data_IF_039770902785
#
_entry.id   IF_039770902785
#
_cell.length_a   1.000
_cell.length_b   1.000
_cell.length_c   1.000
_cell.angle_alpha   90.00
_cell.angle_beta   90.00
_cell.angle_gamma   90.00
#
_symmetry.space_group_name_H-M   'P 1'
#
loop_
_entity.id
_entity.type
_entity.pdbx_description
1 polymer ?
#
# COMPACT_ATOMS: atom_id res chain seq x y z
N UNK A 1 3.73 5.15 11.29
CA UNK A 1 2.06 4.61 10.64
C UNK A 1 1.57 5.60 11.31
N UNK A 2 1.41 6.56 12.20
CA UNK A 2 0.35 7.35 12.87
C UNK A 2 0.45 9.04 12.12
N UNK A 3 2.01 9.30 11.63
CA UNK A 3 1.98 10.25 11.22
C UNK A 3 1.23 10.28 9.76
N UNK A 4 1.00 8.90 8.96
CA UNK A 4 0.44 9.25 7.47
C UNK A 4 -1.44 9.07 7.67
N UNK A 5 -1.66 8.72 8.78
CA UNK A 5 -3.16 8.73 9.11
C UNK A 5 -3.48 10.19 10.09
N UNK A 6 -2.60 10.88 10.43
CA UNK A 6 -2.68 12.33 10.65
C UNK A 6 -3.12 13.22 9.87
N UNK A 7 -2.15 12.43 8.34
CA UNK A 7 -2.74 14.03 7.55
C UNK A 7 -3.93 12.82 6.32
N UNK A 8 -3.81 12.12 7.02
CA UNK A 8 -5.24 11.54 6.10
C UNK A 8 -4.78 10.60 5.15
N UNK A 9 -3.77 10.21 4.62
CA UNK A 9 -2.95 9.43 3.80
C UNK A 9 -3.11 8.27 3.73
N UNK A 10 -3.48 7.68 5.21
CA UNK A 10 -3.60 6.48 5.11
C UNK A 10 -5.26 6.19 6.26
N UNK A 11 -6.24 5.59 6.22
CA UNK A 11 -6.86 5.11 7.16
C UNK A 11 -6.62 3.93 7.95
N UNK A 12 -6.69 3.22 8.88
CA UNK A 12 -6.51 2.24 9.30
C UNK A 12 -7.93 1.70 10.40
N UNK A 13 -7.98 0.42 10.52
CA UNK A 13 -9.50 -0.02 11.38
C UNK A 13 -8.70 -0.83 12.74
N UNK A 14 -7.28 -0.37 12.58
CA UNK A 14 -6.47 -1.09 14.10
C UNK A 14 -6.55 -0.36 15.32
N UNK A 15 -7.02 -0.07 16.09
CA UNK A 15 -7.56 0.61 17.21
C UNK A 15 -6.32 1.24 17.90
N UNK A 16 -5.14 0.61 18.00
CA UNK A 16 -3.76 1.02 18.63
C UNK A 16 -2.90 1.65 17.68
N UNK A 17 -3.16 2.02 16.51
CA UNK A 17 -2.42 2.92 15.81
C UNK A 17 -3.25 4.30 16.24
N UNK A 18 -2.55 5.07 17.06
CA UNK A 18 -3.74 6.64 17.13
C UNK A 18 -2.89 7.40 16.09
N UNK A 19 -3.48 8.69 15.53
CA UNK A 19 -2.96 9.52 14.66
C UNK A 19 -1.97 10.41 15.75
N UNK A 20 -1.06 10.77 14.93
CA UNK A 20 0.15 11.33 15.15
C UNK A 20 0.52 12.74 14.42
N UNK A 21 1.16 13.71 14.96
CA UNK A 21 1.86 14.87 13.92
C UNK A 21 2.82 15.38 14.25
N UNK A 22 3.35 14.30 14.52
CA UNK A 22 5.10 14.32 15.14
C UNK A 22 5.60 14.33 13.75
N UNK A 23 6.92 14.31 13.30
CA UNK A 23 7.33 14.39 12.20
C UNK A 23 8.27 12.77 12.63
N UNK A 24 8.48 12.34 11.11
CA UNK A 24 8.95 10.72 11.67
C UNK A 24 10.06 10.53 10.96
N UNK A 25 11.12 10.24 11.60
CA UNK A 25 12.87 10.05 10.83
C UNK A 25 12.26 9.02 9.33
N UNK A 26 12.75 9.39 8.31
CA UNK A 26 12.44 8.80 7.27
C UNK A 26 13.24 7.46 7.07
N UNK A 27 14.30 6.82 7.69
CA UNK A 27 14.58 5.67 8.73
C UNK A 27 13.22 4.47 8.73
N UNK A 28 12.66 5.49 9.87
CA UNK A 28 11.55 4.64 10.62
C UNK A 28 10.26 4.45 9.39
N UNK A 29 9.96 5.33 8.68
CA UNK A 29 9.22 4.78 7.42
C UNK A 29 9.79 3.63 6.12
N UNK A 30 11.08 3.92 6.40
CA UNK A 30 11.30 2.99 5.20
C UNK A 30 11.44 1.54 6.51
N UNK A 31 11.91 1.32 7.10
CA UNK A 31 11.73 0.18 8.11
C UNK A 31 10.38 -0.36 7.87
N UNK A 32 9.51 0.61 8.29
CA UNK A 32 7.58 -0.09 8.82
C UNK A 32 7.29 0.20 7.25
N UNK A 33 7.77 -0.01 5.88
CA UNK A 33 7.57 -0.26 4.70
C UNK A 33 7.83 -1.53 4.36
N UNK A 34 8.66 -2.27 5.01
CA UNK A 34 8.47 -3.66 4.60
C UNK A 34 7.85 -4.02 4.90
N UNK A 35 6.99 -3.96 6.34
CA UNK A 35 5.93 -4.13 6.96
C UNK A 35 4.80 -4.17 6.08
N UNK A 36 4.52 -2.34 5.90
CA UNK A 36 3.34 -1.69 5.70
C UNK A 36 3.67 -1.26 3.95
N UNK A 37 3.68 -2.19 2.69
CA UNK A 37 4.60 -0.85 1.63
C UNK A 37 3.81 -0.09 0.93
N UNK A 38 2.58 -0.18 1.68
CA UNK A 38 1.68 1.63 1.31
C UNK A 38 2.64 2.68 1.28
N UNK A 39 3.18 2.43 2.83
CA UNK A 39 4.58 3.44 3.10
C UNK A 39 5.20 4.03 2.44
N UNK A 40 5.85 2.56 1.24
CA UNK A 40 6.83 2.58 0.22
C UNK A 40 6.41 3.55 -0.78
N UNK A 41 4.79 3.07 -1.28
CA UNK A 41 3.91 3.63 -2.60
C UNK A 41 3.87 4.91 -2.34
N UNK A 42 3.45 5.46 -0.71
CA UNK A 42 3.04 6.73 -0.62
C UNK A 42 4.40 7.90 -0.61
N UNK A 43 5.70 7.40 0.07
CA UNK A 43 6.75 7.85 0.19
C UNK A 43 7.36 8.66 -0.48
N UNK A 44 7.64 8.93 -1.89
CA UNK A 44 7.81 9.38 -2.86
C UNK A 44 6.91 10.81 -3.33
N UNK A 45 5.80 10.22 -3.04
CA UNK A 45 4.92 11.90 -3.26
C UNK A 45 4.88 12.57 -2.01
N UNK A 46 5.16 12.49 -0.81
CA UNK A 46 5.05 12.85 0.45
C UNK A 46 6.57 13.66 0.56
N UNK A 47 7.72 13.34 0.13
CA UNK A 47 9.03 13.83 0.11
C UNK A 47 8.76 15.03 -0.91
N UNK A 48 7.81 15.22 -1.93
CA UNK A 48 7.68 16.08 -2.88
C UNK A 48 6.67 16.67 -2.18
N UNK A 49 5.50 16.60 -1.95
CA UNK A 49 4.64 17.09 -1.82
C UNK A 49 4.63 17.83 0.05
N UNK A 50 4.83 16.76 0.73
CA UNK A 50 4.49 17.32 2.44
C UNK A 50 6.09 16.74 3.02
N UNK A 51 7.37 17.50 2.65
CA UNK A 51 8.36 16.81 3.19
C UNK A 51 8.56 17.42 4.72
N UNK A 52 7.80 18.52 5.58
CA UNK A 52 7.44 18.62 6.90
C UNK A 52 6.62 17.23 7.24
N UNK A 53 6.60 16.17 7.14
CA UNK A 53 5.76 14.90 7.49
C UNK A 53 6.98 13.99 8.04
N UNK A 54 8.46 14.47 7.80
CA UNK A 54 9.41 14.18 7.67
C UNK A 54 10.11 14.46 8.38
N UNK A 55 11.47 14.00 8.99
CA UNK A 55 12.69 14.22 9.36
C UNK A 55 13.43 13.89 8.22
N UNK A 56 14.01 14.33 7.13
CA UNK A 56 14.65 14.17 6.24
C UNK A 56 16.46 14.46 6.48
N UNK A 57 17.39 13.51 6.16
CA UNK A 57 18.81 13.74 5.84
C UNK A 57 19.16 14.62 5.27
N UNK A 58 20.30 15.41 5.25
CA UNK A 58 21.04 15.96 4.03
C UNK A 58 20.95 15.82 2.66
N UNK A 59 20.95 13.52 2.26
CA UNK A 59 20.81 13.60 1.52
C UNK A 59 19.69 11.97 1.59
N UNK A 60 19.45 12.33 0.31
CA UNK A 60 18.15 11.08 0.22
C UNK A 60 18.66 9.81 -0.44
N UNK A 61 18.28 8.63 0.08
CA UNK A 61 18.36 7.33 -0.28
C UNK A 61 19.08 7.51 -1.66
N UNK A 62 19.80 7.06 -2.23
CA UNK A 62 19.70 6.92 -4.18
C UNK A 62 18.15 6.39 -4.70
N UNK A 63 18.04 5.36 -4.10
CA UNK A 63 16.79 4.63 -4.68
C UNK A 63 15.29 5.42 -4.49
N UNK A 64 15.59 6.38 -3.54
CA UNK A 64 14.31 7.21 -3.02
C UNK A 64 14.46 8.34 -3.85
N UNK A 65 15.82 8.75 -3.95
CA UNK A 65 16.16 9.98 -4.94
C UNK A 65 15.94 9.68 -6.40
N UNK A 66 15.96 8.71 -7.13
CA UNK A 66 15.81 8.58 -8.31
C UNK A 66 14.18 8.68 -8.70
N UNK A 67 13.75 8.03 -8.14
CA UNK A 67 11.99 7.63 -8.05
C UNK A 67 11.61 9.39 -7.64
N UNK A 68 12.21 10.18 -6.54
CA UNK A 68 11.46 11.62 -6.46
C UNK A 68 11.63 12.42 -7.73
N UNK A 69 13.27 11.94 -8.30
CA UNK A 69 12.96 12.74 -9.34
C UNK A 69 12.51 12.57 -10.80
N UNK A 70 12.23 11.34 -11.23
CA UNK A 70 11.69 10.59 -12.08
C UNK A 70 10.22 11.73 -11.56
N UNK A 71 9.56 11.73 -10.78
CA UNK A 71 8.08 12.20 -10.56
C UNK A 71 8.30 13.73 -10.55
N UNK A 72 9.54 14.28 -10.30
CA UNK A 72 9.39 15.58 -10.52
C UNK A 72 9.54 16.03 -12.19
N UNK A 73 10.10 15.49 -12.86
CA UNK A 73 10.81 15.89 -13.93
C UNK A 73 9.55 14.74 -15.26
N UNK A 74 8.47 14.33 -14.66
CA UNK A 74 7.58 13.54 -15.62
C UNK A 74 7.63 12.19 -16.04
N UNK A 75 8.91 11.76 -16.01
CA UNK A 75 10.18 11.03 -16.25
C UNK A 75 9.68 9.11 -16.31
N UNK A 76 9.89 8.27 -17.11
CA UNK A 76 9.75 7.31 -16.26
C UNK A 76 9.95 6.91 -15.23
N UNK A 77 9.20 6.58 -14.44
CA UNK A 77 9.55 6.31 -12.81
C UNK A 77 9.88 4.39 -13.12
N UNK A 78 11.11 4.80 -11.37
CA UNK A 78 11.97 3.31 -11.30
C UNK A 78 11.06 2.99 -10.37
N UNK A 79 10.98 1.21 -10.29
CA UNK A 79 10.45 0.69 -9.23
C UNK A 79 11.05 0.98 -8.09
N UNK A 80 10.80 1.36 -6.91
CA UNK A 80 10.76 1.65 -5.77
C UNK A 80 10.77 0.45 -4.98
N UNK A 81 11.88 -0.43 -4.58
CA UNK A 81 12.00 -1.12 -3.13
C UNK A 81 10.68 -2.51 -3.63
N UNK A 82 10.50 -3.11 -4.79
CA UNK A 82 9.32 -3.51 -5.36
C UNK A 82 8.38 -2.98 -5.28
N UNK A 83 8.36 -1.82 -4.95
CA UNK A 83 6.65 -1.14 -5.64
C UNK A 83 6.89 -0.98 -7.07
N UNK A 84 6.04 -0.58 -7.78
CA UNK A 84 6.10 -0.75 -9.39
C UNK A 84 5.92 1.02 -9.44
N UNK A 85 6.98 1.83 -10.02
CA UNK A 85 6.95 3.38 -9.99
C UNK A 85 6.05 3.88 -10.57
N UNK A 86 4.85 3.19 -11.33
CA UNK A 86 3.79 4.53 -11.32
C UNK A 86 2.74 4.23 -10.30
N UNK A 87 2.62 3.00 -9.62
CA UNK A 87 2.16 3.09 -8.18
C UNK A 87 2.38 4.02 -7.38
N UNK A 88 3.24 4.44 -7.49
CA UNK A 88 4.28 6.00 -6.61
C UNK A 88 3.81 7.21 -7.42
N UNK A 89 3.60 7.28 -9.33
CA UNK A 89 2.58 8.21 -9.17
C UNK A 89 1.49 8.75 -8.61
N UNK A 90 0.74 7.59 -9.09
CA UNK A 90 -0.41 8.19 -8.81
C UNK A 90 -0.77 8.55 -7.28
N UNK A 91 0.08 8.83 -6.37
CA UNK A 91 0.12 9.46 -5.24
C UNK A 91 0.42 11.03 -4.85
N UNK A 92 1.46 11.69 -6.47
CA UNK A 92 1.42 12.78 -6.32
C UNK A 92 0.50 13.84 -6.43
N UNK A 93 -0.79 13.93 -7.23
CA UNK A 93 -1.37 14.43 -7.30
C UNK A 93 -2.80 14.62 -6.22
N UNK A 94 -3.11 13.46 -5.43
CA UNK A 94 -3.74 12.78 -4.12
C UNK A 94 -2.79 13.81 -3.29
N UNK A 95 -1.48 13.61 -2.16
CA UNK A 95 -1.21 14.38 -1.51
C UNK A 95 -1.07 15.41 -1.32
N UNK A 96 -1.80 15.79 -0.08
CA UNK A 96 -1.83 17.43 0.59
C UNK A 96 -3.43 17.57 -0.30
N UNK A 97 -4.11 16.72 -0.86
CA UNK A 97 -5.33 17.39 -1.34
C UNK A 97 -6.20 16.83 -0.29
N UNK A 98 -7.63 17.36 0.32
CA UNK A 98 -8.61 16.96 1.12
C UNK A 98 -9.58 16.02 0.55
N UNK A 99 -9.54 14.65 1.36
CA UNK A 99 -10.45 14.19 0.48
C UNK A 99 -10.40 12.56 -0.05
N UNK A 100 -9.05 11.86 -0.11
CA UNK A 100 -8.50 10.59 -0.86
C UNK A 100 -8.29 9.22 0.12
N UNK A 101 -9.62 8.82 0.57
CA UNK A 101 -9.33 8.03 1.83
C UNK A 101 -8.87 6.34 0.69
N UNK A 102 -7.32 6.09 0.84
CA UNK A 102 -7.43 4.09 0.68
C UNK A 102 -7.57 3.82 2.13
N UNK A 103 -9.06 2.92 2.00
CA UNK A 103 -9.37 2.10 3.16
C UNK A 103 -8.52 1.44 3.54
N UNK A 104 -8.05 1.66 4.06
CA UNK A 104 -7.27 0.34 5.24
C UNK A 104 -7.84 -0.55 5.66
N UNK A 105 -8.32 -1.84 5.17
CA UNK A 105 -9.02 -2.72 5.73
C UNK A 105 -7.77 -3.55 5.81
N UNK A 106 -7.59 -3.79 7.14
CA UNK A 106 -6.05 -4.52 7.72
C UNK A 106 -7.30 -5.72 8.45
N UNK A 107 -7.10 -6.94 7.54
CA UNK A 107 -7.68 -8.48 7.79
C UNK A 107 -6.19 -8.99 8.54
N UNK A 108 -6.63 -8.88 10.23
CA UNK A 108 -5.52 -9.86 10.95
C UNK A 108 -5.67 -11.35 10.30
N UNK A 109 -4.95 -11.55 9.44
CA UNK A 109 -4.54 -13.52 9.02
C UNK A 109 -4.23 -13.73 9.96
N UNK A 110 -4.01 -15.23 10.50
CA UNK A 110 -4.04 -15.80 11.33
C UNK A 110 -2.38 -16.25 10.67
N UNK A 111 -1.28 -17.07 11.24
CA UNK A 111 -0.39 -17.47 10.62
C UNK A 111 -0.91 -18.55 9.41
N UNK A 112 -1.46 -19.26 10.07
CA UNK A 112 -1.76 -20.39 8.52
C UNK A 112 -2.42 -19.65 7.33
N UNK A 113 -3.33 -18.51 7.65
CA UNK A 113 -3.74 -17.43 6.27
C UNK A 113 -2.55 -17.47 5.85
N UNK A 114 -1.42 -16.69 6.24
CA UNK A 114 -0.32 -16.26 5.93
C UNK A 114 0.36 -17.60 4.63
N UNK A 115 0.53 -18.69 5.54
CA UNK A 115 0.90 -19.53 4.63
C UNK A 115 0.38 -20.27 3.53
N UNK A 116 -1.25 -20.20 3.61
CA UNK A 116 -1.82 -20.40 2.80
C UNK A 116 -1.74 -19.16 1.88
N UNK A 117 -1.78 -18.11 1.94
CA UNK A 117 -1.73 -17.36 0.65
C UNK A 117 -0.16 -17.06 -0.22
N UNK A 118 0.65 -17.41 0.77
CA UNK A 118 2.22 -17.56 -0.09
C UNK A 118 1.90 -18.77 -0.85
N UNK A 119 1.32 -19.77 -0.58
CA UNK A 119 0.76 -20.97 -1.08
C UNK A 119 -0.02 -20.97 -2.29
N UNK A 120 -0.78 -20.10 -2.24
CA UNK A 120 -1.76 -20.03 -3.51
C UNK A 120 -0.80 -19.27 -4.41
N UNK A 121 -0.09 -18.25 -3.70
CA UNK A 121 0.33 -16.83 -4.60
C UNK A 121 1.43 -17.77 -5.69
N UNK A 122 2.28 -18.76 -5.21
CA UNK A 122 3.06 -19.56 -6.03
C UNK A 122 2.21 -20.32 -7.31
N UNK A 123 1.49 -20.99 -6.42
CA UNK A 123 0.36 -21.44 -7.39
C UNK A 123 0.36 -21.22 -8.79
N UNK A 124 -0.59 -19.61 -8.49
CA UNK A 124 -1.09 -19.21 -9.20
C UNK A 124 -0.45 -18.37 -10.26
N UNK A 125 0.90 -18.00 -9.83
CA UNK A 125 1.72 -16.84 -10.64
C UNK A 125 1.40 -15.81 -10.13
N UNK A 126 1.01 -15.48 -9.24
CA UNK A 126 0.43 -13.88 -8.89
C UNK A 126 1.50 -13.16 -8.36
N UNK A 127 1.87 -12.13 -8.64
CA UNK A 127 2.90 -10.91 -8.41
C UNK A 127 2.67 -10.35 -7.02
N UNK A 128 1.74 -10.53 -6.31
CA UNK A 128 1.38 -10.34 -4.84
C UNK A 128 0.16 -11.02 -4.05
N UNK A 129 -0.06 -10.54 -2.35
CA UNK A 129 -0.95 -11.79 -2.20
C UNK A 129 -2.34 -10.72 -2.46
N UNK A 130 -1.87 -9.34 -2.83
CA UNK A 130 -3.52 -8.43 -3.10
C UNK A 130 -4.20 -9.30 -4.25
N UNK A 131 -3.28 -9.41 -5.14
CA UNK A 131 -3.69 -10.47 -6.31
C UNK A 131 -4.62 -11.76 -6.18
N UNK A 132 -4.00 -12.61 -4.92
CA UNK A 132 -4.03 -13.74 -4.99
C UNK A 132 -5.71 -13.49 -4.32
N UNK A 133 -5.80 -12.49 -3.40
CA UNK A 133 -7.03 -12.32 -2.79
C UNK A 133 -7.96 -12.09 -3.67
N UNK A 134 -7.42 -11.13 -4.69
CA UNK A 134 -8.40 -10.82 -5.68
C UNK A 134 -9.76 -11.91 -6.31
N UNK A 135 -8.25 -12.77 -6.81
CA UNK A 135 -8.31 -13.94 -7.47
C UNK A 135 -9.34 -14.61 -6.93
N UNK A 136 -9.28 -14.95 -5.08
CA UNK A 136 -10.02 -16.06 -4.31
C UNK A 136 -11.63 -15.14 -4.53
N UNK A 137 -11.63 -13.76 -4.30
CA UNK A 137 -13.31 -12.98 -4.62
C UNK A 137 -13.52 -13.29 -5.72
N UNK A 138 -12.95 -13.20 -6.81
CA UNK A 138 -13.64 -13.44 -7.88
C UNK A 138 -14.45 -14.97 -7.84
N UNK A 139 -13.66 -15.89 -7.41
CA UNK A 139 -13.98 -17.10 -7.27
C UNK A 139 -14.91 -17.87 -6.57
N UNK A 140 -15.29 -16.88 -5.67
CA UNK A 140 -16.37 -17.09 -4.91
C UNK A 140 -17.79 -16.65 -4.84
N UNK A 141 -17.60 -15.06 -5.88
CA UNK A 141 -18.36 -15.01 -6.16
C UNK A 141 -19.42 -15.66 -7.29
N UNK A 142 -18.34 -16.07 -8.16
CA UNK A 142 -18.83 -17.07 -9.02
C UNK A 142 -19.87 -18.84 -8.91
N UNK A 143 -19.10 -18.85 -7.62
CA UNK A 143 -19.54 -19.94 -6.76
C UNK A 143 -20.57 -19.93 -5.85
N UNK A 144 -21.18 -18.33 -5.00
CA UNK A 144 -22.08 -18.17 -5.11
C UNK A 144 -23.19 -18.03 -5.53
N UNK A 145 -22.94 -17.18 -7.18
CA UNK A 145 -24.19 -17.30 -8.13
C UNK A 145 -24.36 -18.39 -8.91
N UNK A 146 -23.61 -19.57 -8.82
CA UNK A 146 -23.64 -20.81 -9.16
C UNK A 146 -24.73 -21.60 -8.24
N UNK A 147 -24.52 -21.81 -7.27
CA UNK A 147 -25.47 -22.19 -5.80
C UNK A 147 -26.41 -21.83 -6.07
N UNK A 148 -26.58 -20.47 -5.90
CA UNK A 148 -28.40 -19.23 -6.42
C UNK A 148 -28.91 -19.97 -7.41
N UNK A 149 -28.36 -20.57 -8.31
CA UNK A 149 -29.15 -20.89 -9.74
C UNK A 149 -29.57 -22.18 -9.51
N UNK A 150 -29.07 -22.69 -8.37
CA UNK A 150 -29.39 -24.24 -8.20
C UNK A 150 -30.60 -24.60 -7.51
N UNK A 151 -31.48 -24.03 -7.17
CA UNK A 151 -32.69 -23.92 -6.21
C UNK A 151 -34.10 -24.35 -7.24
N UNK A 152 -34.23 -25.55 -8.18
CA UNK A 152 -35.63 -25.84 -8.84
C UNK A 152 -34.88 -27.24 -9.51
N UNK A 153 -34.56 -28.20 -8.77
CA UNK A 153 -34.82 -29.34 -9.30
C UNK A 153 -34.55 -30.65 -8.29
N UNK A 154 -35.94 -30.26 -7.84
CA UNK A 154 -36.45 -31.74 -6.75
C UNK A 154 -37.72 -32.09 -7.13
#
# INVERSE_FOLDING_TARGET
>A
MGRFVAEGLLATTDSTIEADKTPVPLEDVLWAGKVEPRLLELLPAVVIKRPGMLLLPSALPQDLDAVVRALRTDEPCPDFRGIDGEACRRWVPLVGRRGHPSRLKSFRLKYDDIQRLARLRRRLAAKSDAEVVRLALLALERAAEAAERQPHEA
#
